data_IF_908257590815
#
_entry.id   IF_908257590815
#
_cell.length_a   1.000
_cell.length_b   1.000
_cell.length_c   1.000
_cell.angle_alpha   90.00
_cell.angle_beta   90.00
_cell.angle_gamma   90.00
#
_symmetry.space_group_name_H-M   'P 1'
#
loop_
_entity.id
_entity.type
_entity.pdbx_description
1 polymer ?
#
# COMPACT_ATOMS: atom_id res chain seq x y z
N UNK A 1 19.77 -23.64 3.68
CA UNK A 1 18.68 -23.18 3.63
C UNK A 1 18.65 -21.24 3.09
N UNK A 2 18.42 -20.99 1.57
CA UNK A 2 18.16 -19.46 1.81
C UNK A 2 17.25 -18.77 3.01
N UNK A 3 17.46 -18.05 3.88
CA UNK A 3 16.74 -17.14 4.53
C UNK A 3 15.24 -16.63 3.42
N UNK A 4 14.84 -17.15 3.00
CA UNK A 4 13.39 -16.79 2.19
C UNK A 4 12.49 -15.82 3.45
N UNK A 5 13.07 -14.52 3.34
CA UNK A 5 11.68 -13.49 3.58
C UNK A 5 10.18 -13.52 3.01
N UNK A 6 9.34 -13.72 3.44
CA UNK A 6 8.01 -13.42 2.49
C UNK A 6 7.73 -11.98 3.37
N UNK A 7 7.44 -11.63 1.90
CA UNK A 7 6.74 -9.75 1.76
C UNK A 7 5.52 -10.23 2.28
N UNK A 8 4.81 -8.79 2.80
CA UNK A 8 3.28 -8.62 2.88
C UNK A 8 2.31 -9.64 1.67
N UNK A 9 2.36 -9.04 0.42
CA UNK A 9 2.17 -9.78 -0.67
C UNK A 9 2.22 -11.00 -0.81
N UNK A 10 2.99 -11.79 -1.10
CA UNK A 10 3.60 -13.34 -0.67
C UNK A 10 2.39 -13.85 0.12
N UNK A 11 2.47 -13.11 1.92
CA UNK A 11 1.53 -14.22 2.80
C UNK A 11 0.28 -13.67 1.77
N UNK A 12 -0.51 -12.77 1.27
CA UNK A 12 -1.73 -12.68 0.95
C UNK A 12 -2.08 -13.84 -0.16
N UNK A 13 -1.02 -13.86 -1.36
CA UNK A 13 -0.90 -14.75 -2.06
C UNK A 13 -1.39 -16.15 -1.39
N UNK A 14 -0.26 -16.45 -0.62
CA UNK A 14 -0.45 -18.14 -0.03
C UNK A 14 -2.08 -18.36 0.59
N UNK A 15 -2.17 -16.92 1.30
CA UNK A 15 -3.56 -17.37 1.86
C UNK A 15 -4.70 -17.81 0.63
N UNK A 16 -5.06 -16.76 -0.32
CA UNK A 16 -5.55 -17.18 -1.47
C UNK A 16 -5.61 -18.54 -2.10
N UNK A 17 -4.51 -19.14 -2.09
CA UNK A 17 -4.49 -20.37 -2.22
C UNK A 17 -4.77 -21.43 -1.26
N UNK A 18 -4.57 -21.13 -0.01
CA UNK A 18 -5.42 -21.86 1.32
C UNK A 18 -6.91 -21.63 1.23
N UNK A 19 -7.38 -20.60 0.99
CA UNK A 19 -9.04 -20.08 0.46
C UNK A 19 -9.14 -21.13 -0.09
N UNK A 20 -8.43 -21.28 -1.49
CA UNK A 20 -8.96 -21.94 -2.53
C UNK A 20 -9.01 -23.50 -2.59
N UNK A 21 -8.01 -24.08 -1.10
CA UNK A 21 -7.84 -25.09 -0.83
C UNK A 21 -9.10 -25.72 0.39
N UNK A 22 -10.19 -24.36 0.30
CA UNK A 22 -11.51 -24.86 1.31
C UNK A 22 -10.81 -24.73 3.11
N UNK A 23 -9.35 -24.62 3.36
CA UNK A 23 -9.32 -24.43 4.72
C UNK A 23 -9.75 -22.89 5.71
N UNK A 24 -9.79 -23.55 6.80
CA UNK A 24 -10.56 -22.46 7.72
C UNK A 24 -9.13 -21.12 7.74
N UNK A 25 -9.88 -19.81 8.04
CA UNK A 25 -8.74 -18.87 8.63
C UNK A 25 -7.49 -19.53 9.99
N UNK A 26 -8.20 -20.12 10.79
CA UNK A 26 -7.11 -20.99 11.80
C UNK A 26 -6.59 -21.54 11.27
N UNK A 27 -6.74 -22.79 10.35
CA UNK A 27 -5.79 -23.86 9.71
C UNK A 27 -4.49 -23.14 8.72
N UNK A 28 -5.41 -21.87 8.10
CA UNK A 28 -4.44 -20.62 7.18
C UNK A 28 -3.01 -20.27 7.93
N UNK A 29 -3.51 -19.94 8.90
CA UNK A 29 -3.01 -19.58 9.96
C UNK A 29 -1.53 -20.19 10.99
N UNK A 30 -2.20 -21.57 10.86
CA UNK A 30 -0.76 -22.31 11.40
C UNK A 30 -0.06 -23.05 10.75
N UNK A 31 -0.90 -23.22 8.84
CA UNK A 31 -0.19 -23.32 8.12
C UNK A 31 0.75 -22.70 8.02
N UNK A 32 0.42 -21.05 7.92
CA UNK A 32 1.59 -19.79 7.57
C UNK A 32 2.81 -19.94 8.63
N UNK A 33 2.35 -20.47 9.96
CA UNK A 33 3.23 -20.32 11.23
C UNK A 33 4.50 -21.75 10.70
N UNK A 34 4.00 -22.42 10.27
CA UNK A 34 4.77 -23.70 10.18
C UNK A 34 5.36 -23.18 8.61
N UNK A 35 5.35 -23.07 8.06
CA UNK A 35 5.94 -22.39 6.84
C UNK A 35 6.71 -21.07 6.63
N UNK A 36 6.61 -20.26 7.65
CA UNK A 36 7.45 -19.04 8.18
C UNK A 36 7.21 -18.86 9.57
N UNK A 37 7.84 -19.24 10.64
CA UNK A 37 8.15 -19.41 11.95
C UNK A 37 8.35 -18.09 12.53
N UNK A 38 9.31 -17.24 11.74
CA UNK A 38 9.46 -15.71 11.71
C UNK A 38 8.34 -14.84 11.57
N UNK A 39 7.38 -14.72 10.91
CA UNK A 39 6.29 -14.31 10.54
C UNK A 39 4.87 -14.32 11.55
N UNK A 40 4.59 -13.52 12.34
CA UNK A 40 3.43 -13.58 13.12
C UNK A 40 2.28 -13.17 12.63
N UNK A 41 1.87 -14.18 11.71
CA UNK A 41 -0.11 -13.65 11.28
C UNK A 41 -0.77 -13.92 12.76
N UNK A 42 -1.50 -13.00 12.75
CA UNK A 42 -2.74 -13.27 13.64
C UNK A 42 -3.94 -13.92 12.75
N UNK A 43 -4.83 -14.72 13.73
CA UNK A 43 -6.03 -15.36 13.31
C UNK A 43 -7.30 -14.13 12.74
N UNK A 44 -6.74 -13.15 13.19
CA UNK A 44 -7.61 -12.05 12.47
C UNK A 44 -7.43 -11.29 11.56
N UNK A 45 -6.33 -11.27 10.66
CA UNK A 45 -5.62 -10.69 9.85
C UNK A 45 -6.08 -12.16 8.87
N UNK A 46 -5.87 -13.55 8.97
CA UNK A 46 -6.15 -14.33 8.28
C UNK A 46 -8.18 -14.59 8.23
N UNK A 47 -8.94 -14.33 8.96
CA UNK A 47 -10.17 -13.94 8.96
C UNK A 47 -10.66 -12.98 7.91
N UNK A 48 -9.96 -11.54 8.16
CA UNK A 48 -10.33 -10.03 7.29
C UNK A 48 -9.78 -10.38 5.88
N UNK A 49 -9.05 -10.91 5.42
CA UNK A 49 -8.89 -11.45 4.08
C UNK A 49 -9.71 -12.92 3.58
N UNK A 50 -9.92 -13.47 4.38
CA UNK A 50 -10.79 -14.74 4.13
C UNK A 50 -12.48 -14.10 3.53
N UNK A 51 -12.52 -12.99 4.52
CA UNK A 51 -13.97 -12.18 4.66
C UNK A 51 -13.69 -11.39 2.80
N UNK A 52 -12.49 -10.90 2.86
CA UNK A 52 -12.71 -9.95 1.43
C UNK A 52 -12.53 -11.57 0.24
N UNK A 53 -12.07 -12.05 0.28
CA UNK A 53 -12.02 -13.42 -0.82
C UNK A 53 -13.41 -14.02 -1.05
N UNK A 54 -14.28 -13.63 0.14
CA UNK A 54 -15.67 -14.36 -0.05
C UNK A 54 -16.51 -13.46 -0.88
N UNK A 55 -16.05 -11.49 -0.89
CA UNK A 55 -16.43 -11.13 -1.34
C UNK A 55 -16.09 -10.94 -2.40
N UNK A 56 -15.58 -12.04 -3.26
CA UNK A 56 -14.80 -11.90 -4.78
C UNK A 56 -13.44 -10.94 -5.00
N UNK A 57 -13.06 -9.99 -4.07
CA UNK A 57 -12.03 -9.36 -3.89
C UNK A 57 -10.50 -10.32 -3.95
N UNK A 58 -9.42 -10.50 -4.78
CA UNK A 58 -8.64 -11.21 -4.99
C UNK A 58 -7.56 -10.33 -4.75
N UNK A 59 -7.53 -8.90 -4.69
CA UNK A 59 -6.39 -8.03 -4.89
C UNK A 59 -5.29 -8.00 -3.52
N UNK A 60 -4.39 -8.38 -3.65
CA UNK A 60 -3.71 -8.93 -2.59
C UNK A 60 -2.63 -7.26 -2.71
N UNK A 61 -2.84 -5.96 -3.27
CA UNK A 61 -2.31 -4.94 -2.69
C UNK A 61 -3.08 -3.80 -1.74
N UNK A 62 -2.42 -2.91 -1.07
CA UNK A 62 -2.79 -2.54 -0.54
C UNK A 62 -3.81 -1.22 -0.67
N UNK A 63 -5.02 -1.52 -0.59
CA UNK A 63 -5.94 0.04 -1.73
C UNK A 63 -5.28 1.20 -1.13
N UNK A 64 -4.90 1.97 -1.38
CA UNK A 64 -5.06 3.26 -1.44
C UNK A 64 -6.20 3.76 -0.50
N UNK A 65 -5.53 3.83 1.00
CA UNK A 65 -6.52 4.78 1.91
C UNK A 65 -7.07 6.55 1.41
N UNK A 66 -8.24 6.23 0.67
CA UNK A 66 -8.83 7.59 0.84
C UNK A 66 -8.52 8.65 2.14
N UNK A 67 -7.50 9.57 1.95
CA UNK A 67 -6.30 10.13 2.80
C UNK A 67 -5.15 9.85 3.02
N UNK A 68 -4.76 8.95 2.28
CA UNK A 68 -2.81 9.24 2.05
C UNK A 68 -2.91 10.00 0.84
N UNK A 69 -2.83 10.91 0.69
CA UNK A 69 -1.88 11.37 -0.42
C UNK A 69 -0.71 10.97 -0.63
N UNK A 70 0.01 10.71 -2.08
CA UNK A 70 1.23 10.16 -2.55
C UNK A 70 1.73 11.83 -2.38
N UNK A 71 2.94 11.37 -1.13
CA UNK A 71 4.01 12.70 -1.01
C UNK A 71 4.42 12.83 -2.26
N UNK A 72 4.15 13.94 -3.16
CA UNK A 72 4.83 14.30 -4.96
C UNK A 72 5.48 13.05 -5.32
N UNK A 73 5.17 13.14 -6.53
CA UNK A 73 6.18 12.20 -7.89
C UNK A 73 7.78 13.10 -7.58
N UNK A 74 8.43 12.02 -7.17
CA UNK A 74 10.00 12.02 -7.21
C UNK A 74 10.45 12.93 -8.08
N UNK A 75 10.11 13.12 -9.31
CA UNK A 75 10.35 13.59 -10.74
C UNK A 75 10.49 15.42 -10.29
N UNK A 76 9.02 15.61 -9.85
CA UNK A 76 8.70 16.92 -9.43
C UNK A 76 9.61 17.72 -8.45
N UNK A 77 9.80 17.11 -7.59
CA UNK A 77 10.93 17.42 -6.47
C UNK A 77 12.10 17.37 -6.93
N UNK A 78 12.68 16.01 -7.72
CA UNK A 78 13.92 16.70 -8.09
C UNK A 78 14.15 17.90 -9.37
N UNK A 79 13.45 18.25 -10.16
CA UNK A 79 13.26 19.34 -10.87
C UNK A 79 13.64 20.41 -10.03
N UNK A 80 12.34 20.43 -9.22
CA UNK A 80 12.78 21.75 -8.12
C UNK A 80 14.00 22.10 -7.73
N UNK A 81 14.57 21.10 -7.20
CA UNK A 81 15.71 20.96 -6.60
C UNK A 81 17.21 20.93 -7.29
N UNK A 82 16.93 21.09 -8.67
CA UNK A 82 18.20 21.01 -9.74
C UNK A 82 17.78 22.44 -9.99
N UNK A 83 16.33 23.36 -9.82
CA UNK A 83 16.23 24.64 -11.06
C UNK A 83 17.31 25.60 -9.39
N UNK A 84 16.94 25.45 -8.40
CA UNK A 84 17.34 26.03 -7.46
C UNK A 84 18.61 25.05 -5.99
N UNK A 85 19.00 24.61 -5.87
CA UNK A 85 19.81 23.70 -4.48
C UNK A 85 19.73 24.52 -3.49
N UNK A 86 19.64 25.83 -3.19
CA UNK A 86 19.22 26.30 -2.27
C UNK A 86 18.06 26.90 -1.22
N UNK A 87 17.15 26.15 -2.34
CA UNK A 87 15.54 26.35 -1.56
C UNK A 87 15.57 26.16 -0.06
N UNK A 88 14.64 26.54 0.54
CA UNK A 88 14.49 25.91 1.87
C UNK A 88 12.94 25.24 1.86
N UNK A 89 12.98 24.67 3.14
CA UNK A 89 11.77 23.66 3.36
C UNK A 89 10.24 24.58 3.58
N UNK A 90 10.39 26.06 3.53
CA UNK A 90 9.08 26.51 3.42
C UNK A 90 9.33 27.41 1.72
N UNK A 91 10.16 27.35 0.90
CA UNK A 91 9.85 28.14 0.02
C UNK A 91 9.57 26.77 -1.30
N UNK A 92 10.13 26.08 -1.15
CA UNK A 92 9.29 24.45 -1.43
C UNK A 92 7.68 24.20 -1.31
N UNK A 93 7.33 24.28 0.44
CA UNK A 93 5.59 24.24 0.88
C UNK A 93 4.71 25.40 0.12
N UNK A 94 5.44 26.50 -0.26
CA UNK A 94 4.57 27.94 -0.63
C UNK A 94 4.72 27.74 -2.45
N UNK A 95 5.89 27.22 -3.11
CA UNK A 95 5.52 26.74 -4.41
C UNK A 95 4.71 25.45 -4.55
N UNK A 96 4.72 24.56 -3.93
CA UNK A 96 3.80 23.55 -4.14
C UNK A 96 2.39 23.97 -3.39
N UNK A 97 2.03 24.75 -2.72
CA UNK A 97 0.83 25.23 -2.30
C UNK A 97 0.59 26.27 -3.19
N UNK A 98 0.72 26.96 -4.10
CA UNK A 98 0.58 27.63 -5.01
C UNK A 98 0.02 26.79 -6.42
N UNK A 99 0.00 25.43 -6.47
CA UNK A 99 -0.08 24.91 -7.48
C UNK A 99 -1.66 24.50 -7.90
N UNK A 100 -1.78 24.39 -6.48
CA UNK A 100 -3.53 23.94 -6.03
C UNK A 100 -4.26 25.23 -6.05
N UNK A 101 -4.11 26.23 -6.59
CA UNK A 101 -5.44 27.11 -6.60
C UNK A 101 -5.56 27.95 -8.18
N UNK A 102 -5.43 27.49 -9.14
CA UNK A 102 -5.25 27.74 -10.69
C UNK A 102 -6.63 26.83 -11.28
N UNK A 103 -7.47 26.20 -10.72
CA UNK A 103 -8.37 25.71 -11.05
C UNK A 103 -10.19 25.75 -10.68
N UNK A 104 -10.48 27.43 -10.43
CA UNK A 104 -11.63 27.90 -9.96
C UNK A 104 -11.67 28.80 -11.07
N UNK A 105 -12.52 29.15 -12.10
CA UNK A 105 -13.36 30.10 -12.65
C UNK A 105 -12.91 31.35 -13.68
N UNK A 106 -11.98 31.14 -14.97
CA UNK A 106 -12.43 31.82 -16.03
C UNK A 106 -12.98 30.81 -17.20
N UNK A 107 -14.13 30.87 -17.57
CA UNK A 107 -14.94 30.71 -18.81
C UNK A 107 -16.13 30.35 -18.56
N UNK A 108 -17.31 30.83 -18.99
CA UNK A 108 -17.51 31.94 -20.56
C UNK A 108 -18.82 32.68 -20.26
N UNK A 109 -19.20 33.66 -20.93
CA UNK A 109 -20.42 34.25 -21.24
C UNK A 109 -21.82 34.39 -20.02
#
# INVERSE_FOLDING_TARGET
MSNFVPSKQHLREVLIHYFHLKKSATDAQRLLIEAYPDYSVSVRMCQEWFARFKSGDFDVEDKERPGQVKKFEDEELEALLDEDSCQTQEELATIIGRSKSKEIGCRIN
#
